data_IF_878063964943
#
_entry.id   IF_878063964943
#
_cell.length_a   1.000
_cell.length_b   1.000
_cell.length_c   1.000
_cell.angle_alpha   90.00
_cell.angle_beta   90.00
_cell.angle_gamma   90.00
#
_symmetry.space_group_name_H-M   'P 1'
#
loop_
_entity.id
_entity.type
_entity.pdbx_description
1 polymer ?
#
# COMPACT_ATOMS: atom_id res chain seq x y z
N UNK A 1 -16.73 8.87 -13.74
CA UNK A 1 -16.63 8.82 -12.10
C UNK A 1 -16.83 10.22 -11.75
N UNK A 2 -17.71 10.70 -10.89
CA UNK A 2 -17.80 11.84 -10.71
C UNK A 2 -16.60 12.58 -9.36
N UNK A 3 -16.25 13.80 -10.14
CA UNK A 3 -14.85 14.39 -9.47
C UNK A 3 -15.30 14.65 -7.77
N UNK A 4 -16.58 14.66 -7.29
CA UNK A 4 -17.33 14.89 -6.10
C UNK A 4 -17.53 13.27 -5.17
N UNK A 5 -17.65 12.84 -6.23
CA UNK A 5 -17.45 11.24 -5.43
C UNK A 5 -16.21 10.50 -5.37
N UNK A 6 -15.32 11.07 -6.36
CA UNK A 6 -13.88 10.53 -6.03
C UNK A 6 -13.12 11.18 -4.65
N UNK A 7 -13.22 12.66 -4.56
CA UNK A 7 -13.11 13.69 -3.10
C UNK A 7 -13.25 12.70 -2.27
N UNK A 8 -14.57 12.35 -2.10
CA UNK A 8 -15.45 11.78 -0.97
C UNK A 8 -14.56 10.65 -0.39
N UNK A 9 -14.28 9.85 -1.40
CA UNK A 9 -13.69 8.60 -1.33
C UNK A 9 -12.09 8.47 -0.83
N UNK A 10 -11.62 9.31 -1.44
CA UNK A 10 -10.41 9.73 -1.11
C UNK A 10 -10.46 10.24 0.29
N UNK A 11 -11.16 11.09 0.59
CA UNK A 11 -10.90 11.55 2.48
C UNK A 11 -11.60 10.63 3.33
N UNK A 12 -12.35 9.97 2.94
CA UNK A 12 -12.62 8.78 3.73
C UNK A 12 -11.58 7.64 3.90
N UNK A 13 -10.81 7.62 2.91
CA UNK A 13 -9.24 6.74 2.91
C UNK A 13 -8.37 7.98 3.55
N UNK A 14 -7.97 8.87 3.31
CA UNK A 14 -7.59 9.82 4.13
C UNK A 14 -7.37 9.52 5.95
N UNK A 15 -8.33 9.64 6.13
CA UNK A 15 -8.83 9.12 7.13
C UNK A 15 -8.70 7.66 7.87
N UNK A 16 -9.40 6.78 7.40
CA UNK A 16 -8.36 5.38 7.57
C UNK A 16 -7.24 5.42 7.82
N UNK A 17 -6.35 5.46 6.83
CA UNK A 17 -4.80 5.65 7.37
C UNK A 17 -4.12 6.61 8.15
N UNK A 18 -4.76 7.73 8.76
CA UNK A 18 -4.81 8.32 10.14
C UNK A 18 -5.12 7.92 11.22
N UNK A 19 -6.43 7.07 11.19
CA UNK A 19 -6.48 6.17 12.48
C UNK A 19 -5.05 5.27 12.18
N UNK A 20 -5.65 4.38 11.08
CA UNK A 20 -4.42 3.29 11.50
C UNK A 20 -3.03 3.51 11.60
N UNK A 21 -2.23 4.25 11.27
CA UNK A 21 -0.93 4.39 11.48
C UNK A 21 -1.40 5.19 13.16
N UNK A 22 -2.01 5.58 13.73
CA UNK A 22 -2.28 6.68 15.26
C UNK A 22 -2.54 5.19 16.25
N UNK A 23 -2.74 3.44 15.35
CA UNK A 23 -2.94 2.80 16.51
C UNK A 23 -1.36 2.47 17.14
N UNK A 24 -1.50 2.43 18.07
CA UNK A 24 -0.09 1.96 18.84
C UNK A 24 -0.03 0.66 19.61
N UNK A 25 0.32 -0.06 18.60
CA UNK A 25 0.37 -1.91 18.66
C UNK A 25 1.94 -2.84 18.93
N UNK A 26 2.55 -3.88 19.72
CA UNK A 26 3.26 -4.42 19.91
C UNK A 26 2.90 -5.21 17.98
N UNK A 27 3.73 -4.57 17.11
CA UNK A 27 3.48 -5.10 15.64
C UNK A 27 4.40 -6.37 15.74
N UNK A 28 4.40 -7.73 15.45
CA UNK A 28 4.77 -8.92 15.01
C UNK A 28 4.77 -9.08 13.80
N UNK A 29 4.25 -8.36 12.84
CA UNK A 29 3.76 -8.00 11.02
C UNK A 29 4.19 -6.60 10.86
N UNK A 30 5.57 -6.00 11.46
CA UNK A 30 5.34 -4.58 11.11
C UNK A 30 5.72 -4.39 9.67
N UNK A 31 6.06 -5.24 8.31
CA UNK A 31 6.54 -4.91 7.03
C UNK A 31 5.46 -4.99 5.92
N UNK A 32 5.21 -4.03 5.45
CA UNK A 32 4.63 -3.81 4.02
C UNK A 32 5.50 -4.18 2.66
N UNK A 33 5.88 -5.24 1.51
CA UNK A 33 6.48 -5.35 0.66
C UNK A 33 5.57 -4.71 -0.41
N UNK A 34 6.03 -3.84 -1.50
CA UNK A 34 5.55 -3.69 -3.03
C UNK A 34 6.16 -4.32 -3.98
N UNK A 35 5.90 -4.26 -5.05
CA UNK A 35 6.38 -4.66 -6.44
C UNK A 35 5.98 -3.86 -7.32
N UNK A 36 6.56 -3.12 -7.80
CA UNK A 36 6.23 -2.00 -9.13
C UNK A 36 5.67 -1.06 -8.09
N UNK A 37 3.94 -1.45 -8.31
CA UNK A 37 3.15 0.06 -7.87
C UNK A 37 2.14 -1.11 -7.12
N UNK A 38 2.24 -2.40 -7.20
CA UNK A 38 1.04 -2.94 -6.50
C UNK A 38 1.82 -3.29 -4.98
N UNK A 39 1.22 -3.82 -4.77
CA UNK A 39 1.15 -4.45 -2.72
C UNK A 39 1.29 -6.19 -2.61
N UNK A 40 2.06 -6.68 -1.82
CA UNK A 40 1.89 -8.53 -1.76
C UNK A 40 1.15 -8.46 -0.90
N UNK A 41 0.54 -10.10 -1.24
CA UNK A 41 -0.16 -10.22 0.02
C UNK A 41 -0.23 -12.51 -0.31
N UNK A 42 -1.22 -13.03 0.25
CA UNK A 42 -1.41 -14.33 -0.03
C UNK A 42 -2.67 -14.47 0.06
N UNK A 43 -2.62 -15.46 -1.19
CA UNK A 43 -4.27 -16.28 -1.33
C UNK A 43 -4.55 -16.95 -0.49
N UNK A 44 -5.76 -17.83 -0.33
CA UNK A 44 -6.58 -18.51 0.75
C UNK A 44 -5.49 -19.73 0.93
N UNK A 45 -4.52 -20.53 0.21
CA UNK A 45 -4.12 -21.27 0.32
C UNK A 45 -2.23 -21.07 0.54
N UNK A 46 -2.16 -19.68 1.23
CA UNK A 46 -0.54 -19.68 1.22
C UNK A 46 0.33 -19.05 0.55
N UNK A 47 -0.05 -19.03 -0.82
CA UNK A 47 0.20 -18.32 -2.03
C UNK A 47 0.89 -16.91 -1.79
N UNK A 48 2.12 -16.59 -2.17
CA UNK A 48 2.20 -14.99 -2.59
C UNK A 48 1.96 -14.54 -3.78
N UNK A 49 0.85 -13.63 -3.60
CA UNK A 49 0.40 -12.93 -4.98
C UNK A 49 0.74 -11.41 -4.51
N UNK A 50 0.56 -10.74 -5.94
CA UNK A 50 0.64 -9.31 -6.27
C UNK A 50 -0.38 -8.78 -6.56
N UNK A 51 -1.55 -7.43 -5.51
CA UNK A 51 -2.49 -7.24 -5.35
C UNK A 51 -2.83 -5.68 -5.36
N UNK A 52 -3.75 -5.11 -6.21
CA UNK A 52 -3.87 -3.67 -5.37
C UNK A 52 -4.92 -3.68 -4.04
N UNK A 53 -4.58 -3.50 -2.87
CA UNK A 53 -5.25 -3.14 -1.60
C UNK A 53 -4.90 -1.75 -1.18
N UNK A 54 -5.86 -1.07 -0.77
CA UNK A 54 -5.84 -0.16 0.27
C UNK A 54 -5.17 -0.37 1.67
N UNK A 55 -5.54 -1.20 2.08
CA UNK A 55 -5.04 -2.04 3.34
C UNK A 55 -4.10 -3.29 2.75
N UNK A 56 -2.97 -3.15 2.22
CA UNK A 56 -1.63 -4.09 2.27
C UNK A 56 -2.09 -5.12 3.38
N UNK A 57 -1.52 -6.63 2.96
CA UNK A 57 -0.97 -7.51 3.98
C UNK A 57 0.18 -7.03 4.78
N UNK A 58 0.48 -7.22 6.11
CA UNK A 58 1.63 -6.92 6.96
C UNK A 58 2.57 -8.21 6.93
N UNK A 59 3.74 -8.16 6.94
CA UNK A 59 4.49 -9.56 6.75
C UNK A 59 5.91 -9.19 8.17
N UNK A 60 5.81 -10.46 8.66
CA UNK A 60 6.82 -10.32 9.35
C UNK A 60 8.42 -10.57 8.84
N UNK A 61 9.68 -10.43 9.21
CA UNK A 61 10.87 -10.46 8.72
C UNK A 61 11.28 -11.06 7.89
N UNK A 62 11.00 -12.53 8.74
CA UNK A 62 11.30 -13.88 7.76
C UNK A 62 10.17 -14.17 7.01
N UNK A 63 9.33 -13.74 6.83
CA UNK A 63 8.16 -14.09 5.91
C UNK A 63 8.73 -12.87 4.32
N UNK A 64 9.19 -11.64 5.03
CA UNK A 64 9.68 -10.75 4.08
C UNK A 64 10.93 -11.30 3.35
N UNK A 65 11.92 -12.16 4.19
CA UNK A 65 13.08 -12.77 3.14
C UNK A 65 12.46 -13.88 2.37
N UNK A 66 11.49 -14.33 2.66
CA UNK A 66 11.07 -15.51 1.52
C UNK A 66 10.44 -14.81 0.63
N UNK A 67 9.77 -13.58 0.85
CA UNK A 67 9.10 -12.62 -0.41
C UNK A 67 10.49 -12.17 -1.52
N UNK A 68 11.61 -12.27 -0.86
CA UNK A 68 12.99 -11.63 -1.38
C UNK A 68 13.80 -12.59 -2.14
N UNK A 69 13.52 -13.78 -1.66
CA UNK A 69 14.13 -14.75 -2.75
C UNK A 69 13.44 -15.16 -4.04
N UNK A 70 12.13 -14.49 -4.03
CA UNK A 70 11.07 -14.72 -5.20
C UNK A 70 11.69 -13.92 -6.53
N UNK A 71 11.40 -14.12 -7.49
CA UNK A 71 11.56 -13.51 -8.67
C UNK A 71 10.01 -13.06 -9.02
N UNK A 72 9.77 -11.49 -9.54
CA UNK A 72 8.69 -10.59 -9.64
C UNK A 72 9.40 -10.80 -11.13
N UNK A 73 8.26 -10.61 -12.09
CA UNK A 73 8.31 -9.71 -13.30
C UNK A 73 7.55 -8.94 -13.80
N UNK A 74 7.38 -8.14 -14.84
CA UNK A 74 6.35 -6.96 -15.12
C UNK A 74 5.71 -7.91 -16.43
N UNK A 75 4.96 -6.90 -16.65
CA UNK A 75 4.15 -7.25 -18.24
C UNK A 75 4.98 -7.35 -19.64
N UNK A 76 6.23 -6.62 -19.58
CA UNK A 76 7.41 -6.93 -20.72
C UNK A 76 8.50 -8.03 -20.47
N UNK A 77 8.38 -8.94 -19.40
CA UNK A 77 9.46 -9.63 -18.87
C UNK A 77 10.53 -9.02 -18.08
N UNK A 78 10.41 -7.86 -17.83
CA UNK A 78 11.40 -7.46 -16.83
C UNK A 78 11.77 -7.40 -15.23
N UNK A 79 12.58 -8.26 -14.62
CA UNK A 79 12.84 -8.44 -13.12
C UNK A 79 12.72 -7.19 -12.21
N UNK A 80 11.49 -7.11 -11.81
CA UNK A 80 10.86 -6.31 -10.62
C UNK A 80 11.50 -6.51 -9.09
N UNK A 81 12.55 -5.44 -8.40
CA UNK A 81 13.27 -5.54 -6.96
C UNK A 81 11.80 -5.41 -6.25
N UNK A 82 11.49 -6.09 -5.12
CA UNK A 82 10.63 -6.09 -4.21
C UNK A 82 10.75 -4.89 -3.49
N UNK A 83 10.17 -3.66 -2.78
CA UNK A 83 10.58 -2.51 -2.01
C UNK A 83 9.39 -2.93 -0.35
N UNK A 84 10.88 -2.62 0.55
CA UNK A 84 9.78 -3.44 1.94
C UNK A 84 10.04 -2.01 2.57
N UNK A 85 8.28 -1.97 3.50
CA UNK A 85 8.64 -0.49 3.82
C UNK A 85 8.57 -1.23 5.45
N UNK A 86 8.39 -0.07 6.38
CA UNK A 86 7.74 -0.03 7.99
C UNK A 86 6.67 0.55 7.60
N UNK A 87 5.35 -0.59 8.29
CA UNK A 87 4.00 0.02 8.26
C UNK A 87 3.73 1.66 8.46
N UNK A 88 4.45 2.07 9.03
CA UNK A 88 4.31 3.81 9.33
C UNK A 88 4.69 4.84 8.48
N UNK A 89 6.01 3.96 7.80
CA UNK A 89 6.44 4.49 6.75
C UNK A 89 5.45 4.51 5.46
N UNK A 90 4.84 3.19 5.27
CA UNK A 90 4.13 3.27 4.14
C UNK A 90 2.55 3.71 4.27
N UNK A 91 2.01 3.96 5.31
CA UNK A 91 0.92 4.97 5.85
C UNK A 91 1.10 6.20 5.55
N UNK A 92 2.22 6.78 6.50
CA UNK A 92 2.91 7.92 5.92
C UNK A 92 2.69 8.34 4.79
N UNK A 93 3.63 8.22 3.38
CA UNK A 93 3.48 8.37 2.26
C UNK A 93 2.28 7.93 1.84
N UNK A 94 1.37 7.20 1.95
CA UNK A 94 0.09 6.99 1.07
C UNK A 94 -1.19 8.46 1.74
N UNK A 95 -0.94 8.73 3.00
CA UNK A 95 -1.19 9.81 3.23
C UNK A 95 -0.84 11.24 2.57
N UNK A 96 0.55 11.22 2.37
CA UNK A 96 0.97 12.15 2.00
C UNK A 96 0.31 12.24 0.33
N UNK A 97 0.65 11.53 -0.69
CA UNK A 97 0.39 11.35 -1.86
C UNK A 97 -1.50 11.43 -1.71
N UNK A 98 -2.22 11.04 -0.93
CA UNK A 98 -4.27 11.58 -0.95
C UNK A 98 -3.98 13.08 -1.03
N UNK A 99 -3.43 13.38 -0.15
CA UNK A 99 -2.86 15.14 0.57
C UNK A 99 -2.64 15.90 -0.55
N UNK A 100 -2.00 15.80 -1.69
CA UNK A 100 -1.39 16.19 -2.71
C UNK A 100 -2.46 16.40 -3.71
N UNK A 101 -3.02 15.12 -3.84
CA UNK A 101 -4.16 14.26 -4.97
C UNK A 101 -5.13 15.25 -5.16
N UNK A 102 -6.12 15.32 -3.79
CA UNK A 102 -7.05 16.22 -2.94
C UNK A 102 -6.90 17.40 -3.50
N UNK A 103 -5.78 17.91 -3.17
CA UNK A 103 -5.25 19.54 -3.64
C UNK A 103 -5.46 19.58 -4.98
N UNK A 104 -5.26 19.13 -5.70
CA UNK A 104 -5.46 19.40 -7.15
C UNK A 104 -7.00 18.91 -7.82
N UNK A 105 -7.44 17.74 -6.72
CA UNK A 105 -8.87 17.48 -7.10
C UNK A 105 -10.02 19.01 -7.02
N UNK A 106 -9.37 19.58 -5.88
CA UNK A 106 -10.43 20.58 -5.40
C UNK A 106 -9.93 22.00 -6.24
N UNK A 107 -8.98 22.01 -7.03
CA UNK A 107 -8.29 23.22 -7.93
C UNK A 107 -9.08 23.05 -8.97
N UNK A 108 -9.20 21.42 -9.32
CA UNK A 108 -10.18 21.36 -10.77
C UNK A 108 -11.61 21.45 -10.71
N UNK A 109 -12.31 21.47 -9.54
CA UNK A 109 -13.56 21.38 -8.85
C UNK A 109 -13.84 23.03 -8.78
N UNK A 110 -13.38 23.76 -8.37
CA UNK A 110 -13.44 25.37 -8.58
C UNK A 110 -14.01 25.94 -9.56
#
# INVERSE_FOLDING_TARGET
MNIKETIKDLEQRLKSYIDTISIRSLEYTPFIVEVGALTVGTDKDGVVIVQNKNFPMQFSENAVKTIFSMTFRDGKGDIIQPRVYGKHEWYSRQIENIKMTLEQLYKLAA
#
